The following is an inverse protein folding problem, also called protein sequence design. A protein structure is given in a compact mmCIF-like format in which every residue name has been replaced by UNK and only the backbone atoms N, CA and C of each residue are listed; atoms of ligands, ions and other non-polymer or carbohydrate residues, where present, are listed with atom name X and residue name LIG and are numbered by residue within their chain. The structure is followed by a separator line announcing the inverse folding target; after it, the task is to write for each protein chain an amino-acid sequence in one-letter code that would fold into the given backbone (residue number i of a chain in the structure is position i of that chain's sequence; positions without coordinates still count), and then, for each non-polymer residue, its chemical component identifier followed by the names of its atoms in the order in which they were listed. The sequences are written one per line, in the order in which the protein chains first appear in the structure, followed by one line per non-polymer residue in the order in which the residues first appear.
data_IF_345431920610
#
_entry.id   IF_345431920610
#
_cell.length_a   1.000
_cell.length_b   1.000
_cell.length_c   1.000
_cell.angle_alpha   90.00
_cell.angle_beta   90.00
_cell.angle_gamma   90.00
#
_symmetry.space_group_name_H-M   'P 1'
#
loop_
_entity.id
_entity.type
_entity.pdbx_description
1 polymer ?
#
# COMPACT_ATOMS: atom_id res chain seq x y z
N UNK A 1 10.92 -27.11 16.22
CA UNK A 1 9.51 -26.37 16.39
C UNK A 1 9.40 -24.94 16.87
N UNK A 2 9.92 -24.67 17.70
CA UNK A 2 10.20 -23.26 18.77
C UNK A 2 10.73 -22.44 17.42
N UNK A 3 11.52 -22.72 16.59
CA UNK A 3 12.52 -21.75 15.91
C UNK A 3 11.73 -21.28 14.61
N UNK A 4 10.88 -22.42 14.13
CA UNK A 4 9.89 -22.04 13.03
C UNK A 4 8.51 -21.20 13.22
N UNK A 5 8.18 -21.19 14.31
CA UNK A 5 7.01 -20.35 14.55
C UNK A 5 7.78 -19.09 14.71
N UNK A 6 8.90 -18.61 15.03
CA UNK A 6 9.77 -17.35 15.05
C UNK A 6 9.92 -16.84 14.08
N UNK A 7 9.89 -17.90 12.65
CA UNK A 7 10.30 -17.60 11.67
C UNK A 7 9.15 -16.55 10.90
N UNK A 8 8.01 -17.25 11.34
CA UNK A 8 6.57 -17.56 10.31
C UNK A 8 6.09 -16.07 10.97
N UNK A 9 6.08 -16.02 12.48
CA UNK A 9 5.69 -14.79 13.07
C UNK A 9 6.31 -13.15 12.47
N UNK A 10 7.74 -13.81 12.63
CA UNK A 10 8.75 -12.56 12.41
C UNK A 10 8.53 -12.17 10.65
N UNK A 11 8.48 -13.28 9.78
CA UNK A 11 8.10 -12.73 8.28
C UNK A 11 6.46 -12.04 8.06
N UNK A 12 5.65 -12.53 9.16
CA UNK A 12 4.39 -11.93 8.70
C UNK A 12 4.57 -10.76 9.11
N UNK A 13 5.15 -10.04 10.34
CA UNK A 13 4.80 -8.86 11.10
C UNK A 13 6.00 -7.62 9.90
N UNK A 14 7.35 -8.22 9.29
CA UNK A 14 7.97 -7.57 8.56
C UNK A 14 6.84 -7.75 7.67
N UNK A 15 5.94 -8.11 6.91
CA UNK A 15 5.75 -8.25 5.96
C UNK A 15 4.22 -7.14 5.81
N UNK A 16 3.68 -7.61 6.83
CA UNK A 16 2.70 -6.35 7.43
C UNK A 16 2.62 -5.13 7.38
N UNK A 17 4.09 -5.11 8.06
CA UNK A 17 4.55 -3.68 8.33
C UNK A 17 5.05 -2.75 6.79
N UNK A 18 5.60 -4.01 5.65
CA UNK A 18 6.05 -3.18 4.79
C UNK A 18 4.85 -3.22 4.00
N UNK A 19 4.08 -3.78 3.83
CA UNK A 19 2.72 -3.43 3.04
C UNK A 19 2.07 -2.38 3.58
N UNK A 20 1.53 -2.15 4.74
CA UNK A 20 1.40 -0.53 5.33
C UNK A 20 2.27 0.56 4.82
N UNK A 21 3.65 0.35 4.72
CA UNK A 21 4.22 1.21 4.51
C UNK A 21 4.30 1.93 3.24
N UNK A 22 3.77 1.50 2.22
CA UNK A 22 4.00 1.10 0.69
C UNK A 22 2.48 1.78 0.30
N UNK A 23 1.58 1.09 0.56
CA UNK A 23 0.38 1.54 0.67
C UNK A 23 -0.29 2.29 2.01
N UNK A 24 0.33 3.52 1.71
CA UNK A 24 0.26 4.58 2.97
C UNK A 24 -1.42 5.04 2.91
N UNK A 25 -2.44 4.53 3.75
CA UNK A 25 -3.75 4.93 4.25
C UNK A 25 -3.63 6.44 4.00
N UNK A 26 -2.72 7.14 4.15
CA UNK A 26 -2.77 8.67 3.85
C UNK A 26 -1.91 9.36 3.04
N UNK A 27 -2.69 10.07 2.07
CA UNK A 27 -2.35 10.82 0.94
C UNK A 27 -1.65 11.67 1.15
N UNK A 28 -0.09 11.85 0.81
CA UNK A 28 0.80 13.15 1.17
C UNK A 28 0.06 14.79 0.83
N UNK A 29 0.39 15.67 1.12
CA UNK A 29 -0.05 16.73 0.84
C UNK A 29 0.57 16.89 -0.64
N UNK A 30 -0.39 17.92 -1.36
CA UNK A 30 0.22 17.82 -2.19
C UNK A 30 0.12 16.97 -3.85
N UNK A 31 -0.72 16.21 -3.33
CA UNK A 31 -1.29 15.15 -4.28
C UNK A 31 -2.17 14.71 -4.57
N UNK A 32 -2.87 15.19 -6.03
CA UNK A 32 -4.27 14.99 -6.52
C UNK A 32 -4.85 13.61 -6.94
N UNK A 33 -5.72 13.49 -6.47
CA UNK A 33 -6.89 12.07 -6.61
C UNK A 33 -6.94 12.12 -8.38
N UNK A 34 -6.47 10.97 -8.98
CA UNK A 34 -6.83 10.51 -10.51
C UNK A 34 -7.73 10.19 -10.67
N UNK A 35 -8.58 9.69 -11.85
CA UNK A 35 -9.18 8.93 -12.30
C UNK A 35 -8.80 7.39 -12.47
N UNK A 36 -7.62 6.91 -12.57
CA UNK A 36 -6.87 5.53 -12.22
C UNK A 36 -7.00 4.91 -11.02
N UNK A 37 -8.01 4.44 -11.22
CA UNK A 37 -8.35 3.13 -10.41
C UNK A 37 -8.26 1.89 -10.67
N UNK A 38 -7.87 0.91 -10.08
CA UNK A 38 -7.74 -0.81 -10.37
C UNK A 38 -8.35 -1.15 -8.99
N UNK A 39 -9.00 -2.37 -9.49
CA UNK A 39 -9.87 -3.05 -8.72
C UNK A 39 -8.95 -4.64 -8.69
N UNK A 40 -8.70 -4.87 -7.44
CA UNK A 40 -8.73 -6.42 -7.13
C UNK A 40 -10.01 -7.41 -7.34
N UNK A 41 -9.85 -8.42 -8.54
CA UNK A 41 -10.89 -8.97 -9.00
C UNK A 41 -11.31 -10.35 -7.75
N UNK A 42 -9.72 -10.36 -7.35
CA UNK A 42 -10.01 -11.85 -6.14
C UNK A 42 -10.42 -10.91 -4.94
N UNK A 43 -9.56 -9.89 -4.49
CA UNK A 43 -10.18 -9.39 -2.96
C UNK A 43 -10.82 -8.35 -2.89
N UNK A 44 -11.35 -7.61 -4.31
CA UNK A 44 -12.14 -6.68 -3.91
C UNK A 44 -11.55 -5.00 -3.74
N UNK A 45 -10.41 -5.13 -3.48
CA UNK A 45 -9.44 -4.12 -3.19
C UNK A 45 -9.67 -3.43 -3.82
N UNK A 46 -9.80 -1.53 -3.76
CA UNK A 46 -9.70 -0.81 -4.82
C UNK A 46 -8.37 -0.32 -4.49
N UNK A 47 -7.51 0.52 -5.82
CA UNK A 47 -6.20 1.32 -5.93
C UNK A 47 -6.20 2.16 -6.40
N UNK A 48 -6.54 3.59 -5.63
CA UNK A 48 -6.73 4.88 -6.37
C UNK A 48 -5.31 5.12 -6.45
N UNK A 49 -4.87 6.06 -7.97
CA UNK A 49 -3.27 6.51 -8.36
C UNK A 49 -3.67 7.98 -7.77
N UNK A 50 -3.04 8.45 -7.30
CA UNK A 50 -2.62 10.22 -6.84
C UNK A 50 -1.27 10.30 -7.14
N UNK A 51 -1.59 11.74 -7.53
CA UNK A 51 -0.70 12.51 -8.57
C UNK A 51 -0.23 13.93 -8.34
N UNK A 52 1.35 14.24 -8.13
CA UNK A 52 2.02 15.53 -7.58
C UNK A 52 2.41 16.08 -8.66
N UNK A 53 1.02 17.51 -9.03
CA UNK A 53 1.85 17.79 -9.91
C UNK A 53 3.46 19.00 -9.86
N UNK A 54 3.33 19.14 -8.65
CA UNK A 54 5.07 19.69 -8.59
C UNK A 54 6.26 19.42 -8.69
N UNK A 55 6.27 17.67 -8.29
CA UNK A 55 7.10 17.25 -8.20
C UNK A 55 7.23 15.96 -9.68
N UNK A 56 5.81 15.77 -9.92
CA UNK A 56 5.47 14.72 -11.23
C UNK A 56 5.50 13.08 -10.15
N UNK A 57 5.59 13.45 -8.95
CA UNK A 57 5.55 12.20 -8.00
C UNK A 57 3.94 11.14 -8.40
N UNK A 58 3.87 10.33 -8.28
CA UNK A 58 2.68 9.20 -8.19
C UNK A 58 2.64 8.19 -6.97
N UNK A 59 1.21 8.41 -6.37
CA UNK A 59 1.21 7.46 -5.00
C UNK A 59 0.23 6.87 -5.01
N UNK A 60 0.16 4.94 -4.85
CA UNK A 60 -0.96 4.50 -4.61
C UNK A 60 -1.37 4.39 -3.62
N UNK A 61 -2.79 4.32 -3.09
CA UNK A 61 -3.62 4.57 -2.31
C UNK A 61 -4.54 3.06 -2.43
N UNK A 62 -4.48 2.21 -1.09
CA UNK A 62 -5.69 1.25 -1.71
C UNK A 62 -6.10 2.20 -0.31
N UNK A 63 -7.60 2.06 -1.00
CA UNK A 63 -9.31 1.78 -0.70
C UNK A 63 -10.20 1.52 -0.23
#
# INVERSE_FOLDING_TARGET
MEVLIILIFGSWFIWDRRFRAKHGQQVPKGFDRTNEVSIDPTTNKRLVVYFNPETGERFDKEE
#
